data_IF_662355990921
#
_entry.id   IF_662355990921
#
_cell.length_a   1.000
_cell.length_b   1.000
_cell.length_c   1.000
_cell.angle_alpha   90.00
_cell.angle_beta   90.00
_cell.angle_gamma   90.00
#
_symmetry.space_group_name_H-M   'P 1'
#
loop_
_entity.id
_entity.type
_entity.pdbx_description
1 polymer ?
#
# COMPACT_ATOMS: atom_id res chain seq x y z
N UNK A 1 -5.82 -7.45 -33.05
CA UNK A 1 -6.20 -7.60 -31.87
C UNK A 1 -6.88 -6.42 -31.15
N UNK A 2 -8.20 -7.10 -30.37
CA UNK A 2 -8.85 -5.96 -30.01
C UNK A 2 -8.58 -4.90 -28.99
N UNK A 3 -8.46 -3.55 -29.01
CA UNK A 3 -8.18 -2.59 -28.09
C UNK A 3 -9.46 -2.67 -27.38
N UNK A 4 -9.38 -2.95 -25.49
CA UNK A 4 -10.16 -2.74 -24.87
C UNK A 4 -10.07 -2.04 -23.48
N UNK A 5 -11.09 -1.51 -22.71
CA UNK A 5 -10.96 -0.76 -21.27
C UNK A 5 -11.97 -2.20 -20.93
N UNK A 6 -11.24 -2.47 -19.53
CA UNK A 6 -11.67 -3.33 -18.31
C UNK A 6 -12.05 -2.59 -17.08
N UNK A 7 -13.23 -2.97 -16.84
CA UNK A 7 -13.67 -2.21 -15.40
C UNK A 7 -13.40 -3.38 -14.19
N UNK A 8 -13.75 -3.48 -13.15
CA UNK A 8 -13.04 -4.21 -11.64
C UNK A 8 -13.98 -3.71 -10.48
N UNK A 9 -13.50 -4.84 -9.70
CA UNK A 9 -14.21 -4.17 -7.81
C UNK A 9 -12.89 -3.62 -7.50
N UNK A 10 -11.46 -3.17 -8.05
CA UNK A 10 -10.68 -2.53 -7.78
C UNK A 10 -10.03 -2.94 -6.04
N UNK A 11 -10.46 -4.45 -6.09
CA UNK A 11 -9.57 -5.59 -5.50
C UNK A 11 -8.49 -6.49 -6.36
N UNK A 12 -6.90 -6.46 -5.58
CA UNK A 12 -6.51 -7.39 -6.37
C UNK A 12 -6.42 -8.91 -7.49
N UNK A 13 -7.57 -9.30 -6.63
CA UNK A 13 -7.89 -10.45 -7.00
C UNK A 13 -8.87 -9.84 -8.51
N UNK A 14 -9.48 -8.85 -8.40
CA UNK A 14 -10.44 -8.72 -9.66
C UNK A 14 -9.03 -8.48 -10.58
N UNK A 15 -8.42 -7.22 -10.22
CA UNK A 15 -6.94 -6.64 -11.58
C UNK A 15 -6.70 -8.43 -12.06
N UNK A 16 -6.24 -9.06 -11.37
CA UNK A 16 -5.94 -10.41 -11.85
C UNK A 16 -6.96 -10.95 -12.83
N UNK A 17 -7.94 -11.06 -12.44
CA UNK A 17 -8.78 -11.45 -13.43
C UNK A 17 -8.98 -10.66 -14.75
N UNK A 18 -8.60 -9.33 -14.03
CA UNK A 18 -8.38 -8.51 -15.93
C UNK A 18 -7.32 -9.42 -16.79
N UNK A 19 -6.02 -9.70 -16.15
CA UNK A 19 -5.43 -10.59 -16.62
C UNK A 19 -5.46 -11.55 -17.54
N UNK A 20 -6.11 -12.74 -16.68
CA UNK A 20 -6.97 -13.90 -16.95
C UNK A 20 -7.38 -14.03 -17.69
N UNK A 21 -8.46 -12.37 -18.28
CA UNK A 21 -9.55 -12.32 -18.91
C UNK A 21 -9.18 -11.91 -20.81
N UNK A 22 -7.99 -11.15 -20.13
CA UNK A 22 -7.48 -10.56 -21.47
C UNK A 22 -6.92 -11.30 -22.23
N UNK A 23 -6.12 -12.76 -21.75
CA UNK A 23 -4.97 -13.73 -22.45
C UNK A 23 -6.49 -14.72 -23.09
N UNK A 24 -7.42 -14.81 -22.01
CA UNK A 24 -8.32 -15.85 -22.53
C UNK A 24 -9.35 -15.61 -23.59
N UNK A 25 -9.28 -14.19 -23.84
CA UNK A 25 -10.27 -13.41 -25.18
C UNK A 25 -9.25 -12.64 -26.06
N UNK A 26 -8.27 -12.70 -25.93
CA UNK A 26 -6.79 -12.63 -26.82
C UNK A 26 -7.22 -10.97 -27.08
N UNK A 27 -7.60 -10.33 -26.01
CA UNK A 27 -7.06 -8.91 -26.10
C UNK A 27 -6.61 -8.18 -26.05
N UNK A 28 -6.19 -6.97 -26.22
CA UNK A 28 -4.95 -6.46 -25.66
C UNK A 28 -5.87 -4.54 -25.17
N UNK A 29 -5.15 -5.10 -23.07
CA UNK A 29 -5.75 -3.62 -22.45
C UNK A 29 -5.21 -2.11 -22.76
N UNK A 30 -6.38 -1.06 -22.88
CA UNK A 30 -5.60 -0.02 -22.89
C UNK A 30 -5.57 0.69 -21.77
N UNK A 31 -6.47 0.36 -21.14
CA UNK A 31 -7.08 1.22 -19.59
C UNK A 31 -7.79 0.12 -19.09
N UNK A 32 -7.67 0.00 -17.16
CA UNK A 32 -7.89 -1.11 -16.28
C UNK A 32 -8.26 0.20 -15.27
N UNK A 33 -10.06 0.27 -14.87
CA UNK A 33 -10.10 0.89 -13.67
C UNK A 33 -11.05 0.57 -13.09
N UNK A 34 -11.30 0.87 -11.75
CA UNK A 34 -12.15 0.36 -10.83
C UNK A 34 -13.28 1.32 -10.82
N UNK A 35 -13.44 2.56 -11.67
CA UNK A 35 -14.52 3.54 -11.74
C UNK A 35 -14.93 3.56 -13.11
N UNK A 36 -16.08 2.91 -13.43
CA UNK A 36 -17.03 3.26 -14.71
C UNK A 36 -16.54 4.59 -15.52
N UNK A 37 -17.12 5.40 -14.99
CA UNK A 37 -17.69 6.82 -15.45
C UNK A 37 -15.96 7.41 -15.58
N UNK A 38 -14.86 7.17 -14.86
CA UNK A 38 -13.51 7.30 -15.55
C UNK A 38 -12.90 6.67 -16.67
N UNK A 39 -13.88 6.03 -17.38
CA UNK A 39 -13.18 5.37 -18.43
C UNK A 39 -13.28 5.77 -19.94
N UNK A 40 -12.67 6.07 -20.58
CA UNK A 40 -12.18 6.43 -21.48
C UNK A 40 -13.30 6.71 -23.13
N UNK A 41 -14.46 7.05 -23.48
CA UNK A 41 -15.52 6.70 -24.23
C UNK A 41 -15.03 5.87 -25.81
N UNK A 42 -13.76 6.29 -25.87
CA UNK A 42 -12.58 5.38 -27.36
C UNK A 42 -12.71 3.81 -27.50
N UNK A 43 -12.96 3.37 -26.54
CA UNK A 43 -12.56 2.35 -26.70
C UNK A 43 -13.97 0.98 -26.34
N UNK A 44 -14.13 0.27 -26.66
CA UNK A 44 -15.17 -0.83 -25.76
C UNK A 44 -14.88 -0.87 -24.37
N UNK A 45 -15.83 -0.71 -23.91
CA UNK A 45 -15.77 -1.47 -21.87
C UNK A 45 -16.29 -2.56 -21.39
N UNK A 46 -15.68 -3.96 -20.78
CA UNK A 46 -16.00 -4.71 -20.25
C UNK A 46 -15.80 -4.96 -18.69
N UNK A 47 -17.11 -5.23 -18.11
CA UNK A 47 -17.17 -5.43 -17.06
C UNK A 47 -16.40 -7.00 -16.22
N UNK A 48 -15.39 -7.01 -15.41
CA UNK A 48 -14.73 -7.86 -15.29
C UNK A 48 -15.11 -8.63 -14.01
N UNK A 49 -15.55 -10.15 -13.55
CA UNK A 49 -16.01 -10.22 -12.45
C UNK A 49 -14.72 -10.86 -11.87
N UNK A 50 -14.76 -10.47 -10.56
CA UNK A 50 -13.76 -11.16 -9.64
C UNK A 50 -13.68 -12.60 -9.21
N UNK A 51 -13.68 -13.73 -9.92
CA UNK A 51 -12.97 -15.26 -9.43
C UNK A 51 -11.57 -15.66 -8.99
N UNK A 52 -11.53 -16.09 -7.68
CA UNK A 52 -10.96 -16.40 -7.15
C UNK A 52 -9.83 -17.84 -7.68
N UNK A 53 -10.60 -18.62 -8.22
CA UNK A 53 -9.76 -19.55 -9.26
C UNK A 53 -9.05 -18.90 -10.54
N UNK A 54 -9.20 -17.52 -11.46
CA UNK A 54 -8.65 -17.03 -12.13
C UNK A 54 -7.30 -16.40 -11.45
N UNK A 55 -7.42 -16.13 -10.74
CA UNK A 55 -6.92 -15.25 -9.87
C UNK A 55 -5.38 -15.70 -9.27
N UNK A 56 -5.93 -16.83 -8.46
CA UNK A 56 -4.95 -17.98 -8.73
C UNK A 56 -4.44 -18.66 -9.52
N UNK A 57 -4.43 -19.06 -10.57
CA UNK A 57 -4.20 -18.96 -11.43
C UNK A 57 -3.28 -17.92 -12.27
N UNK A 58 -3.42 -17.26 -12.48
CA UNK A 58 -2.36 -16.38 -12.50
C UNK A 58 -1.32 -15.89 -11.73
N UNK A 59 -1.55 -16.07 -10.41
CA UNK A 59 -0.71 -15.75 -9.25
C UNK A 59 0.24 -16.92 -9.13
N UNK A 60 0.08 -18.46 -9.32
CA UNK A 60 0.93 -19.37 -9.32
C UNK A 60 1.67 -19.31 -11.03
N UNK A 61 1.40 -19.06 -11.95
CA UNK A 61 2.04 -18.78 -12.72
C UNK A 61 2.72 -17.72 -12.92
N UNK A 62 2.70 -16.49 -12.11
CA UNK A 62 3.78 -15.62 -11.89
C UNK A 62 4.90 -16.04 -10.65
N UNK A 63 4.39 -16.85 -9.74
CA UNK A 63 5.10 -17.36 -9.07
C UNK A 63 6.20 -18.32 -9.40
N UNK A 64 5.53 -19.57 -10.46
CA UNK A 64 6.59 -20.45 -11.20
C UNK A 64 7.45 -19.87 -12.34
N UNK A 65 6.93 -18.56 -12.50
CA UNK A 65 7.84 -17.65 -13.56
C UNK A 65 8.98 -16.96 -12.67
N UNK A 66 8.71 -16.32 -12.19
CA UNK A 66 9.50 -15.30 -10.82
C UNK A 66 8.71 -14.83 -9.74
N UNK A 67 9.65 -15.39 -8.26
CA UNK A 67 8.83 -15.04 -6.98
C UNK A 67 9.21 -13.35 -6.50
N UNK A 68 10.09 -13.03 -7.44
CA UNK A 68 10.65 -11.60 -7.05
C UNK A 68 9.36 -10.96 -8.49
N UNK A 69 9.08 -11.61 -9.43
CA UNK A 69 7.87 -10.39 -10.16
C UNK A 69 6.58 -11.04 -9.59
N UNK A 70 6.49 -11.67 -8.93
CA UNK A 70 5.21 -11.58 -8.43
C UNK A 70 5.26 -10.76 -7.16
N UNK A 71 5.83 -10.64 -6.20
CA UNK A 71 6.43 -9.58 -5.20
C UNK A 71 6.40 -8.25 -6.13
N UNK A 72 6.76 -8.05 -6.89
CA UNK A 72 7.00 -6.66 -7.26
C UNK A 72 5.65 -6.40 -7.55
N UNK A 73 4.80 -7.16 -8.65
CA UNK A 73 3.03 -6.31 -8.80
C UNK A 73 2.89 -6.70 -7.88
N UNK A 74 2.28 -7.41 -6.73
CA UNK A 74 1.85 -7.23 -5.47
C UNK A 74 1.98 -6.00 -4.69
N UNK A 75 3.27 -5.70 -4.62
CA UNK A 75 3.94 -4.48 -3.81
C UNK A 75 3.56 -3.02 -5.03
N UNK A 76 3.49 -3.25 -6.03
CA UNK A 76 3.13 -2.53 -7.04
C UNK A 76 1.86 -1.90 -6.95
N UNK A 77 0.33 -2.89 -6.82
CA UNK A 77 -0.72 -2.72 -6.99
C UNK A 77 -0.80 -2.17 -5.29
N UNK A 78 0.04 -1.98 -4.27
CA UNK A 78 -0.06 -1.48 -3.52
C UNK A 78 0.39 0.28 -3.10
N UNK A 79 1.05 0.50 -4.96
CA UNK A 79 1.12 1.79 -4.73
C UNK A 79 0.06 2.95 -5.47
N UNK A 80 0.33 4.54 -4.86
CA UNK A 80 -0.41 5.67 -5.91
C UNK A 80 0.29 5.92 -7.06
N UNK A 81 0.85 4.76 -8.05
CA UNK A 81 1.28 5.06 -9.06
C UNK A 81 0.30 5.86 -9.94
N UNK A 82 0.43 6.53 -11.25
CA UNK A 82 -0.67 6.84 -11.62
C UNK A 82 -0.75 5.69 -13.13
N UNK A 83 -1.27 5.58 -13.39
CA UNK A 83 -2.05 4.01 -14.10
C UNK A 83 -1.57 3.21 -13.94
N UNK A 84 -1.99 2.59 -12.89
CA UNK A 84 -1.05 1.64 -11.31
C UNK A 84 -1.64 0.09 -12.63
N UNK A 85 -2.59 -0.20 -12.62
CA UNK A 85 -3.45 -0.89 -13.55
C UNK A 85 -2.35 -1.56 -14.73
N UNK A 86 -3.02 -0.45 -15.27
CA UNK A 86 -2.73 -0.37 -17.13
C UNK A 86 -0.73 -1.11 -17.14
N UNK A 87 -0.14 -0.17 -16.43
CA UNK A 87 1.23 -0.44 -15.85
C UNK A 87 2.04 -1.71 -15.63
N UNK A 88 1.31 -2.84 -14.07
CA UNK A 88 1.38 -3.70 -13.74
C UNK A 88 0.79 -4.52 -14.56
N UNK A 89 0.00 -4.45 -16.00
CA UNK A 89 -0.55 -5.69 -16.76
C UNK A 89 0.56 -5.32 -17.72
N UNK A 90 0.94 -4.56 -18.03
CA UNK A 90 2.37 -4.78 -19.55
C UNK A 90 3.59 -5.15 -18.74
N UNK A 91 3.64 -4.93 -17.55
CA UNK A 91 5.15 -6.23 -16.72
C UNK A 91 4.72 -7.24 -16.58
N UNK A 92 3.44 -7.68 -16.36
CA UNK A 92 2.98 -9.04 -16.45
C UNK A 92 2.77 -9.76 -17.68
N UNK A 93 2.33 -8.97 -18.84
CA UNK A 93 1.94 -9.64 -19.98
C UNK A 93 4.31 -9.81 -20.81
N UNK A 94 4.50 -8.83 -20.42
CA UNK A 94 6.06 -9.34 -20.82
C UNK A 94 6.75 -10.23 -19.83
N UNK A 95 6.59 -9.84 -18.49
CA UNK A 95 7.24 -11.45 -17.56
C UNK A 95 6.57 -12.53 -18.65
N UNK A 96 5.22 -12.12 -18.72
CA UNK A 96 4.60 -14.36 -19.40
C UNK A 96 5.33 -14.21 -21.07
N UNK A 97 5.56 -13.09 -21.65
CA UNK A 97 6.25 -13.51 -22.72
C UNK A 97 8.00 -13.45 -22.96
N UNK A 98 8.60 -12.82 -22.52
CA UNK A 98 9.90 -12.37 -22.83
C UNK A 98 10.63 -13.46 -21.43
N UNK A 99 9.83 -13.79 -19.70
CA UNK A 99 10.78 -14.62 -19.15
C UNK A 99 10.91 -13.46 -18.10
N UNK A 100 11.67 -13.85 -16.85
CA UNK A 100 11.86 -12.86 -16.03
C UNK A 100 14.00 -12.42 -16.14
N UNK A 101 14.03 -12.35 -17.26
CA UNK A 101 15.42 -11.83 -17.45
C UNK A 101 15.34 -10.03 -17.58
N UNK A 102 14.32 -9.58 -17.94
CA UNK A 102 14.21 -8.27 -18.13
C UNK A 102 14.31 -7.85 -16.55
N UNK A 103 13.72 -8.37 -15.71
CA UNK A 103 13.56 -7.92 -13.75
C UNK A 103 15.06 -7.18 -13.74
N UNK A 104 16.37 -7.95 -14.59
CA UNK A 104 17.48 -7.54 -14.12
C UNK A 104 17.97 -5.99 -14.45
N UNK A 105 17.22 -5.24 -15.82
CA UNK A 105 17.43 -4.04 -16.22
C UNK A 105 16.51 -3.49 -15.83
N UNK A 106 17.04 -2.45 -15.02
CA UNK A 106 16.67 -1.25 -14.18
C UNK A 106 16.04 -0.38 -15.25
N UNK A 107 16.97 -0.26 -16.26
CA UNK A 107 16.29 1.15 -17.10
C UNK A 107 15.35 0.63 -18.44
N UNK A 108 14.97 -0.49 -18.21
CA UNK A 108 13.77 -1.10 -18.96
C UNK A 108 12.33 -0.57 -18.58
N UNK A 109 11.98 0.41 -19.73
CA UNK A 109 10.57 1.11 -19.48
C UNK A 109 9.57 0.53 -19.27
N UNK A 110 9.22 -0.53 -18.80
CA UNK A 110 8.13 -1.40 -18.47
C UNK A 110 8.38 -1.30 -16.81
N UNK A 111 9.62 -2.10 -16.48
CA UNK A 111 10.17 -2.40 -15.35
C UNK A 111 10.44 -0.47 -14.38
N UNK A 112 11.05 -0.01 -14.98
CA UNK A 112 11.21 1.34 -14.23
C UNK A 112 10.23 2.05 -13.39
N UNK A 113 9.46 2.28 -13.95
CA UNK A 113 8.14 2.73 -13.49
C UNK A 113 7.69 1.71 -12.08
N UNK A 114 7.47 0.43 -12.13
CA UNK A 114 7.14 -0.37 -11.09
C UNK A 114 7.84 -0.42 -10.13
N UNK A 115 9.37 -0.43 -10.05
CA UNK A 115 9.95 -0.53 -9.43
C UNK A 115 10.52 0.81 -8.87
N UNK A 116 10.30 1.51 -9.04
CA UNK A 116 10.39 2.97 -8.38
C UNK A 116 9.49 3.39 -7.19
N UNK A 117 8.27 2.92 -7.82
CA UNK A 117 6.69 3.60 -6.91
C UNK A 117 6.98 2.51 -6.20
N UNK A 118 7.59 1.13 -6.33
CA UNK A 118 7.78 -0.01 -4.98
C UNK A 118 8.91 0.59 -4.18
N UNK A 119 9.86 0.70 -4.66
CA UNK A 119 10.67 1.21 -3.57
C UNK A 119 10.60 2.82 -2.84
N UNK A 120 9.55 3.41 -3.36
CA UNK A 120 8.96 4.89 -2.62
C UNK A 120 7.71 3.91 -1.89
N UNK A 121 6.92 3.03 -1.61
CA UNK A 121 6.38 2.46 -0.95
C UNK A 121 7.12 1.67 0.33
N UNK A 122 8.02 1.26 0.09
CA UNK A 122 8.99 0.48 0.82
C UNK A 122 9.55 1.15 2.01
N UNK A 123 9.85 2.79 1.57
CA UNK A 123 10.63 3.74 2.25
C UNK A 123 9.49 4.23 3.03
N UNK A 124 8.57 4.21 2.32
CA UNK A 124 7.09 4.84 3.23
C UNK A 124 6.78 4.05 4.86
N UNK A 125 6.77 3.08 4.15
CA UNK A 125 5.83 1.69 5.05
C UNK A 125 7.76 1.77 6.14
N UNK A 126 8.83 1.51 5.94
CA UNK A 126 10.20 1.70 6.95
C UNK A 126 9.87 2.86 7.54
N UNK A 127 9.41 3.91 7.04
CA UNK A 127 9.73 5.49 8.11
C UNK A 127 8.49 5.30 8.74
N UNK A 128 7.18 4.46 8.66
CA UNK A 128 6.01 4.38 9.48
C UNK A 128 6.27 3.49 10.36
N UNK A 129 6.96 2.50 10.22
CA UNK A 129 7.50 1.42 11.21
C UNK A 129 8.24 1.85 12.41
N UNK A 130 9.01 3.08 12.08
CA UNK A 130 9.91 3.71 13.03
C UNK A 130 8.90 5.17 14.03
N UNK A 131 8.57 5.48 13.22
CA UNK A 131 7.31 7.17 13.91
C UNK A 131 6.43 6.87 14.09
N UNK A 132 5.68 5.76 14.04
CA UNK A 132 4.13 5.51 14.10
C UNK A 132 4.28 5.50 15.94
N UNK A 133 3.17 5.85 15.86
CA UNK A 133 3.15 6.14 17.75
C UNK A 133 1.35 5.51 18.00
N UNK A 134 1.42 4.81 19.27
CA UNK A 134 0.04 4.39 19.69
C UNK A 134 -0.37 5.41 20.97
N UNK A 135 -1.79 5.50 20.92
CA UNK A 135 -2.92 6.26 21.92
C UNK A 135 -3.15 5.18 22.51
N UNK A 136 -2.98 5.20 23.74
CA UNK A 136 -3.75 4.22 24.62
C UNK A 136 -5.10 4.44 24.83
N UNK A 137 -6.26 3.98 24.76
CA UNK A 137 -8.00 4.32 24.76
C UNK A 137 -8.69 3.24 25.37
N UNK A 138 -7.99 3.50 26.25
CA UNK A 138 -8.50 2.68 27.79
C UNK A 138 -8.41 0.70 27.37
N UNK A 139 -6.89 0.40 27.33
CA UNK A 139 -6.63 -0.90 26.99
C UNK A 139 -6.68 -1.20 25.45
N UNK A 140 -6.65 -0.47 24.36
CA UNK A 140 -6.61 -0.76 23.11
C UNK A 140 -5.43 0.27 22.62
N UNK A 141 -5.02 0.12 21.84
CA UNK A 141 -3.75 0.92 20.73
C UNK A 141 -4.16 1.52 20.08
N UNK A 142 -4.57 2.91 20.16
CA UNK A 142 -4.85 3.56 18.50
C UNK A 142 -4.29 4.24 17.63
N UNK A 143 -3.45 4.13 16.55
CA UNK A 143 -2.90 4.88 15.98
C UNK A 143 -3.75 5.36 14.36
N UNK A 144 -3.09 6.67 14.52
CA UNK A 144 -3.64 7.40 13.00
C UNK A 144 -2.90 7.71 11.46
N UNK A 145 -2.89 7.55 10.67
CA UNK A 145 -1.63 7.64 9.73
C UNK A 145 -2.50 8.36 8.33
N UNK A 146 -1.44 8.94 7.47
CA UNK A 146 -1.95 9.82 6.26
C UNK A 146 -0.67 9.09 5.34
N UNK A 147 -0.78 7.83 4.62
CA UNK A 147 0.12 7.82 3.93
C UNK A 147 -0.32 7.92 2.36
N UNK A 148 0.45 8.18 1.43
CA UNK A 148 0.50 8.09 -0.34
C UNK A 148 0.16 6.60 -0.52
N UNK A 149 0.80 5.75 -0.31
CA UNK A 149 0.68 4.21 -0.66
C UNK A 149 -0.35 3.37 0.18
N UNK A 150 -1.26 2.56 0.04
CA UNK A 150 -1.58 1.43 0.78
C UNK A 150 -0.80 0.88 1.47
N UNK A 151 -0.14 1.14 2.70
CA UNK A 151 0.94 0.75 3.53
C UNK A 151 0.71 -0.33 4.48
N UNK A 152 -0.80 -0.74 4.74
CA UNK A 152 -0.82 -1.25 5.98
C UNK A 152 -0.86 -3.03 5.58
N UNK A 153 -0.76 -3.82 4.48
CA UNK A 153 -0.28 -4.80 4.27
C UNK A 153 1.56 -5.48 4.85
N UNK A 154 1.98 -4.14 4.63
CA UNK A 154 3.31 -4.50 4.61
C UNK A 154 3.56 -3.90 6.54
N UNK A 155 2.53 -3.52 6.50
CA UNK A 155 2.67 -2.71 8.35
C UNK A 155 2.64 -4.05 9.19
N UNK A 156 1.60 -4.43 9.12
CA UNK A 156 0.94 -5.83 10.03
C UNK A 156 1.89 -6.61 10.50
N UNK A 157 3.18 -7.42 9.38
CA UNK A 157 3.42 -8.07 9.97
C UNK A 157 4.74 -7.79 11.07
N UNK A 158 5.31 -6.47 11.15
CA UNK A 158 6.10 -5.59 12.00
C UNK A 158 5.35 -5.79 13.11
N UNK A 159 4.06 -4.91 12.71
CA UNK A 159 3.30 -4.66 14.41
C UNK A 159 2.68 -5.38 15.28
N UNK A 160 2.23 -6.23 14.19
CA UNK A 160 1.48 -7.88 14.98
C UNK A 160 2.83 -8.71 15.71
N UNK A 161 4.10 -8.58 15.16
CA UNK A 161 4.98 -9.42 15.91
C UNK A 161 5.50 -8.50 17.25
N UNK A 162 5.82 -7.05 17.06
CA UNK A 162 5.74 -6.38 18.16
C UNK A 162 5.32 -5.91 19.54
N UNK A 163 3.36 -6.31 19.14
CA UNK A 163 2.56 -5.93 20.19
C UNK A 163 1.33 -6.99 20.08
N UNK A 164 2.45 -8.47 20.17
CA UNK A 164 1.70 -9.75 19.73
C UNK A 164 0.73 -9.62 21.14
N UNK A 165 0.92 -9.55 21.91
CA UNK A 165 0.19 -9.61 23.41
C UNK A 165 -1.14 -8.49 23.71
N UNK A 166 -0.66 -7.50 23.08
CA UNK A 166 -2.02 -6.19 23.02
C UNK A 166 -3.03 -6.23 21.79
N UNK A 167 -4.36 -5.48 22.26
CA UNK A 167 -5.36 -5.38 20.86
C UNK A 167 -4.55 -4.04 20.38
N UNK A 168 -5.13 -3.69 19.15
CA UNK A 168 -4.55 -2.48 18.81
C UNK A 168 -5.48 -2.37 17.27
N UNK A 169 -5.17 -1.27 16.51
CA UNK A 169 -5.59 -0.60 15.21
C UNK A 169 -4.69 0.99 14.51
N UNK A 170 -4.04 0.30 13.76
CA UNK A 170 -3.54 1.29 12.88
C UNK A 170 -4.92 2.07 11.40
N UNK A 171 -5.35 3.19 11.84
CA UNK A 171 -6.43 3.64 10.90
C UNK A 171 -5.57 4.41 9.90
N UNK A 172 -5.50 4.24 8.46
CA UNK A 172 -5.41 5.09 7.33
C UNK A 172 -6.56 5.84 7.24
N UNK A 173 -6.24 6.64 6.78
CA UNK A 173 -7.38 8.30 6.60
C UNK A 173 -7.25 8.39 5.50
N UNK A 174 -6.20 8.32 4.52
CA UNK A 174 -6.29 8.34 3.21
C UNK A 174 -7.21 7.19 2.49
N UNK A 175 -6.99 6.20 2.71
CA UNK A 175 -7.21 5.13 1.89
C UNK A 175 -8.56 4.29 2.67
N UNK A 176 -8.97 5.36 4.01
CA UNK A 176 -10.56 4.39 4.70
C UNK A 176 -10.71 3.12 4.75
N UNK A 177 -9.27 2.66 5.59
CA UNK A 177 -9.23 1.26 6.17
C UNK A 177 -8.46 1.01 7.11
N UNK A 178 -8.48 0.25 7.81
CA UNK A 178 -8.04 -0.31 9.55
C UNK A 178 -7.18 -1.58 9.47
N UNK A 179 -6.28 -1.15 10.34
CA UNK A 179 -5.87 -2.81 10.48
C UNK A 179 -5.82 -2.94 11.97
N UNK A 180 -6.51 -3.95 12.14
CA UNK A 180 -6.90 -4.67 13.33
C UNK A 180 -6.67 -5.60 13.88
N UNK A 181 -6.03 -5.70 15.15
CA UNK A 181 -5.12 -6.82 15.56
C UNK A 181 -5.58 -7.15 16.89
N UNK A 182 -6.29 -8.23 17.52
CA UNK A 182 -6.32 -8.75 18.58
C UNK A 182 -6.27 -10.39 18.70
N UNK A 183 -5.71 -10.57 19.74
CA UNK A 183 -5.71 -12.42 20.23
C UNK A 183 -4.94 -13.06 18.72
N UNK A 184 -3.90 -13.04 18.55
CA UNK A 184 -2.99 -13.55 17.51
C UNK A 184 -3.49 -13.22 15.91
N UNK A 185 -4.98 -12.68 16.01
CA UNK A 185 -5.71 -12.30 14.55
C UNK A 185 -5.51 -10.93 14.34
N UNK A 186 -5.35 -10.76 12.75
CA UNK A 186 -4.99 -9.24 12.29
C UNK A 186 -5.95 -9.51 11.08
N UNK A 187 -6.46 -8.14 10.53
CA UNK A 187 -7.42 -8.32 9.40
C UNK A 187 -7.61 -6.75 9.30
N UNK A 188 -7.09 -6.52 7.73
CA UNK A 188 -7.70 -4.84 7.21
C UNK A 188 -8.90 -5.04 6.51
N UNK A 189 -9.80 -3.52 6.96
CA UNK A 189 -11.21 -3.65 6.75
C UNK A 189 -11.19 -1.66 6.30
N UNK A 190 -12.33 -1.74 5.39
CA UNK A 190 -12.85 -0.63 5.14
C UNK A 190 -13.20 0.04 6.46
N UNK A 191 -12.91 1.65 6.80
CA UNK A 191 -13.68 2.08 7.63
C UNK A 191 -13.55 3.36 7.21
N UNK A 192 -14.84 3.85 7.25
CA UNK A 192 -15.02 5.20 6.67
C UNK A 192 -15.89 6.06 7.86
N UNK A 193 -15.56 7.32 8.13
CA UNK A 193 -15.71 8.36 8.92
C UNK A 193 -15.42 7.94 10.10
N UNK A 194 -13.78 7.28 10.53
CA UNK A 194 -13.74 7.37 11.51
C UNK A 194 -12.77 8.37 12.35
N UNK A 195 -13.03 8.76 13.40
CA UNK A 195 -12.35 10.19 14.11
C UNK A 195 -12.00 8.84 15.19
N UNK A 196 -10.58 9.42 15.67
CA UNK A 196 -9.94 9.04 16.63
C UNK A 196 -10.42 9.51 18.02
N UNK A 197 -10.75 9.09 19.42
CA UNK A 197 -10.79 10.05 20.32
C UNK A 197 -10.04 10.80 20.59
N UNK A 198 -10.21 11.58 21.55
CA UNK A 198 -8.81 12.68 21.99
C UNK A 198 -8.72 12.03 22.89
N UNK A 199 -7.14 11.81 23.15
CA UNK A 199 -6.45 11.14 24.25
C UNK A 199 -6.89 11.91 25.92
N UNK A 200 -6.88 10.69 26.65
CA UNK A 200 -7.68 10.56 28.51
C UNK A 200 -6.60 11.25 28.84
N UNK A 201 -6.67 11.87 29.84
CA UNK A 201 -6.32 13.44 30.87
C UNK A 201 -4.77 12.18 31.01
N UNK A 202 -4.22 10.96 31.19
CA UNK A 202 -3.40 10.40 31.23
C UNK A 202 -2.36 10.10 29.86
N UNK A 203 -2.48 10.02 28.70
CA UNK A 203 -2.00 9.93 27.65
C UNK A 203 -1.79 11.85 27.11
N UNK A 204 -2.26 13.01 27.36
CA UNK A 204 -2.32 13.85 26.87
C UNK A 204 -1.08 14.51 28.48
N UNK A 205 -1.13 13.79 29.51
CA UNK A 205 0.29 13.97 30.45
C UNK A 205 1.22 13.52 29.56
N UNK A 206 1.43 12.17 29.16
CA UNK A 206 2.65 11.45 28.87
C UNK A 206 2.95 11.70 27.62
N UNK A 207 2.19 12.76 26.92
CA UNK A 207 2.74 13.60 25.60
C UNK A 207 3.44 14.71 25.64
N UNK A 208 2.81 15.69 27.15
CA UNK A 208 3.36 16.66 27.15
C UNK A 208 4.75 16.39 27.71
N UNK A 209 4.64 15.32 28.83
CA UNK A 209 6.46 14.67 29.48
C UNK A 209 7.19 14.19 27.87
N UNK A 210 6.89 13.80 26.92
CA UNK A 210 7.78 13.56 25.72
C UNK A 210 8.51 14.76 25.24
N UNK A 211 7.14 15.78 25.36
CA UNK A 211 7.96 17.00 24.33
C UNK A 211 8.57 17.77 25.52
N UNK A 212 8.42 17.63 26.83
CA UNK A 212 9.18 18.44 27.65
C UNK A 212 10.56 17.38 27.84
N UNK A 213 11.01 16.12 27.31
CA UNK A 213 12.22 15.43 26.97
C UNK A 213 12.64 15.95 25.91
N UNK A 214 12.25 15.61 24.68
CA UNK A 214 12.68 15.79 23.81
C UNK A 214 13.52 17.73 24.09
N UNK A 215 13.00 18.55 24.47
CA UNK A 215 13.26 19.78 24.39
C UNK A 215 14.50 20.21 25.23
N UNK A 216 14.31 19.22 26.29
CA UNK A 216 15.48 19.23 27.35
C UNK A 216 16.91 17.94 26.87
N UNK A 217 16.24 17.26 25.63
CA UNK A 217 17.56 16.42 24.95
C UNK A 217 18.38 17.05 23.82
N UNK A 218 17.23 18.29 23.47
CA UNK A 218 17.86 18.56 22.28
C UNK A 218 18.70 19.37 22.52
N UNK A 219 20.17 19.35 21.90
CA UNK A 219 21.10 20.08 21.35
C UNK A 219 21.00 21.14 20.47
N UNK A 220 20.90 22.43 20.44
CA UNK A 220 20.12 23.58 20.02
C UNK A 220 21.36 23.64 18.89
N UNK A 221 23.06 23.50 19.02
CA UNK A 221 23.86 23.69 18.10
C UNK A 221 23.68 22.47 17.13
N UNK A 222 22.84 21.26 16.93
CA UNK A 222 22.65 20.76 16.36
C UNK A 222 21.33 20.33 15.54
N UNK A 223 20.58 21.44 15.98
CA UNK A 223 19.42 21.58 14.84
C UNK A 223 19.50 21.58 13.51
N UNK A 224 19.49 20.58 12.72
CA UNK A 224 19.04 21.23 11.46
C UNK A 224 17.72 20.49 10.84
N UNK A 225 17.13 21.70 10.55
CA UNK A 225 15.64 21.68 10.07
C UNK A 225 15.59 20.66 8.88
N UNK A 226 16.07 21.30 7.73
CA UNK A 226 16.30 20.69 6.40
C UNK A 226 16.91 19.40 6.60
N UNK A 227 17.57 18.58 7.36
CA UNK A 227 18.20 17.10 7.82
C UNK A 227 17.09 16.51 8.07
N UNK A 228 16.54 17.05 9.26
CA UNK A 228 15.67 16.68 10.02
C UNK A 228 14.59 16.03 8.92
N UNK A 229 13.44 17.19 7.91
CA UNK A 229 12.66 16.72 7.01
C UNK A 229 13.21 15.62 5.97
N UNK A 230 14.31 15.96 5.90
CA UNK A 230 14.67 14.58 4.79
C UNK A 230 14.90 13.26 5.17
N UNK A 231 15.05 13.26 6.45
CA UNK A 231 14.55 11.79 7.70
C UNK A 231 13.02 11.39 7.80
N UNK A 232 12.74 12.87 8.16
CA UNK A 232 11.14 12.77 8.71
C UNK A 232 10.63 13.69 8.27
N UNK A 233 9.95 13.55 7.13
CA UNK A 233 8.97 14.50 6.60
C UNK A 233 7.80 14.92 7.43
N UNK A 234 7.62 16.13 7.29
CA UNK A 234 6.64 17.11 7.85
C UNK A 234 5.12 16.63 8.07
N UNK A 235 4.65 15.71 7.23
CA UNK A 235 3.63 15.06 7.09
C UNK A 235 3.62 13.56 7.92
N UNK A 236 4.91 13.68 8.86
CA UNK A 236 4.67 12.23 9.89
C UNK A 236 4.48 13.08 11.12
N UNK A 237 4.73 14.37 11.25
CA UNK A 237 5.08 14.95 12.36
C UNK A 237 3.56 15.01 13.59
N UNK A 238 2.54 15.04 12.71
CA UNK A 238 1.01 15.23 13.31
C UNK A 238 1.08 13.80 14.22
N UNK A 239 1.71 12.43 13.76
CA UNK A 239 1.54 11.22 14.44
C UNK A 239 2.45 10.85 15.31
N UNK A 240 3.35 11.79 15.62
CA UNK A 240 4.31 11.53 16.48
C UNK A 240 4.28 12.40 18.03
N UNK A 241 3.63 12.97 18.53
CA UNK A 241 2.74 13.82 19.09
C UNK A 241 1.43 13.62 19.72
#
# INVERSE_FOLDING_TARGET
>A
MNEMIYTYDGSFEGFLCCIFDSYANKEVLTAITDDEDSAPILFPVRAIRTDSGHAGRVLRKLHKLSPYGEELVRRGFLTCMEEREIRLYRLVVKLLREGPSFLRNFSDETLHPVATAVRHLNGEAHLLKGFLRFSDLGGILGSEIEPKNRVLPILRSHFCARYQNEKFFIYDRVHHEALFYAAGKAVIRPLADFQMAPPNETEAAYRLLWKRFYDTVAIRERENPKLRMTHMPKRYWSTMT
#
